data_IF_024278347952
#
_entry.id   IF_024278347952
#
_cell.length_a   1.000
_cell.length_b   1.000
_cell.length_c   1.000
_cell.angle_alpha   90.00
_cell.angle_beta   90.00
_cell.angle_gamma   90.00
#
_symmetry.space_group_name_H-M   'P 1'
#
loop_
_entity.id
_entity.type
_entity.pdbx_description
1 polymer ?
#
# COMPACT_ATOMS: atom_id res chain seq x y z
N UNK A 1 -83.55 11.20 -43.31
CA UNK A 1 -84.27 11.30 -42.02
C UNK A 1 -82.54 11.44 -41.25
N UNK A 2 -82.65 12.84 -41.08
CA UNK A 2 -80.96 12.97 -40.11
C UNK A 2 -81.18 12.75 -38.21
N UNK A 3 -80.74 11.77 -37.92
CA UNK A 3 -79.85 12.17 -36.55
C UNK A 3 -78.49 12.01 -36.36
N UNK A 4 -77.80 13.01 -35.77
CA UNK A 4 -76.31 13.43 -35.47
C UNK A 4 -76.37 12.78 -34.05
N UNK A 5 -74.85 12.16 -33.96
CA UNK A 5 -74.19 11.71 -33.09
C UNK A 5 -73.26 12.49 -32.45
N UNK A 6 -73.62 13.22 -31.37
CA UNK A 6 -72.35 14.16 -30.75
C UNK A 6 -70.88 12.72 -30.12
N UNK A 7 -69.73 13.38 -30.27
CA UNK A 7 -68.68 12.65 -29.73
C UNK A 7 -68.44 13.87 -28.94
N UNK A 8 -68.04 13.44 -27.71
CA UNK A 8 -67.81 14.33 -26.48
C UNK A 8 -65.97 13.94 -26.19
N UNK A 9 -65.12 14.71 -26.67
CA UNK A 9 -63.86 14.50 -26.07
C UNK A 9 -63.39 14.53 -24.60
N UNK A 10 -63.23 13.56 -23.91
CA UNK A 10 -63.07 14.13 -22.47
C UNK A 10 -61.18 13.78 -22.57
N UNK A 11 -60.48 15.36 -22.14
CA UNK A 11 -59.23 15.68 -22.29
C UNK A 11 -58.89 15.76 -20.80
N UNK A 12 -58.30 14.40 -20.36
CA UNK A 12 -57.85 13.97 -18.89
C UNK A 12 -56.38 14.83 -19.04
N UNK A 13 -56.66 15.86 -17.91
CA UNK A 13 -55.31 16.78 -17.68
C UNK A 13 -54.62 16.49 -16.67
N UNK A 14 -53.56 15.17 -16.99
CA UNK A 14 -52.72 14.41 -16.16
C UNK A 14 -51.79 16.38 -15.60
N UNK A 15 -51.88 16.18 -13.77
CA UNK A 15 -51.35 17.18 -13.70
C UNK A 15 -50.07 17.62 -13.23
N UNK A 16 -49.18 18.50 -13.47
CA UNK A 16 -47.71 18.36 -13.70
C UNK A 16 -46.79 17.96 -12.32
N UNK A 17 -47.79 17.35 -11.26
CA UNK A 17 -47.28 17.00 -9.48
C UNK A 17 -46.70 15.57 -10.33
N UNK A 18 -47.09 14.72 -11.07
CA UNK A 18 -46.23 13.28 -10.80
C UNK A 18 -45.16 13.36 -12.03
N UNK A 19 -44.90 14.13 -12.73
CA UNK A 19 -43.42 14.41 -13.57
C UNK A 19 -41.97 15.22 -12.52
N UNK A 20 -42.79 16.28 -11.75
CA UNK A 20 -41.74 16.45 -10.65
C UNK A 20 -41.50 15.38 -9.64
N UNK A 21 -42.53 14.84 -9.21
CA UNK A 21 -42.22 13.53 -8.05
C UNK A 21 -40.76 13.00 -9.02
N UNK A 22 -41.36 12.53 -10.05
CA UNK A 22 -40.52 11.34 -11.20
C UNK A 22 -39.27 11.94 -11.17
N UNK A 23 -38.77 12.87 -11.57
CA UNK A 23 -37.47 13.68 -11.54
C UNK A 23 -36.81 13.64 -10.71
N UNK A 24 -37.25 13.92 -9.51
CA UNK A 24 -36.81 13.94 -8.07
C UNK A 24 -36.14 12.99 -7.61
N UNK A 25 -36.75 11.51 -7.62
CA UNK A 25 -36.44 10.51 -7.67
C UNK A 25 -35.32 10.19 -8.42
N UNK A 26 -35.07 10.34 -9.82
CA UNK A 26 -34.22 10.14 -11.04
C UNK A 26 -33.11 10.75 -10.37
N UNK A 27 -32.64 11.93 -9.93
CA UNK A 27 -31.78 12.69 -9.09
C UNK A 27 -31.12 12.12 -7.91
N UNK A 28 -31.93 11.61 -6.95
CA UNK A 28 -31.47 11.09 -5.79
C UNK A 28 -30.48 9.83 -5.82
N UNK A 29 -30.81 9.20 -7.34
CA UNK A 29 -30.31 8.15 -7.51
C UNK A 29 -28.51 8.52 -8.23
N UNK A 30 -28.50 9.52 -8.16
CA UNK A 30 -27.45 9.91 -9.27
C UNK A 30 -26.10 10.21 -7.73
N UNK A 31 -26.51 10.52 -6.55
CA UNK A 31 -25.48 10.13 -6.02
C UNK A 31 -24.54 9.61 -5.87
N UNK A 32 -22.90 10.20 -6.36
CA UNK A 32 -22.12 9.05 -6.26
C UNK A 32 -22.03 8.72 -4.74
N UNK A 33 -21.83 6.79 -4.69
CA UNK A 33 -21.54 6.87 -3.78
C UNK A 33 -20.19 6.59 -3.36
N UNK A 34 -19.58 7.14 -1.99
CA UNK A 34 -18.28 7.48 -1.94
C UNK A 34 -17.55 6.54 -2.18
N UNK A 35 -16.79 5.80 -3.28
CA UNK A 35 -15.96 5.07 -3.12
C UNK A 35 -14.77 4.91 -2.15
N UNK A 36 -15.35 3.70 -1.29
CA UNK A 36 -14.58 3.24 0.15
C UNK A 36 -13.72 2.68 -0.10
N UNK A 37 -12.35 2.74 -0.66
CA UNK A 37 -11.44 1.66 -0.59
C UNK A 37 -11.93 0.85 -0.15
N UNK A 38 -11.59 -0.57 -1.14
CA UNK A 38 -12.56 -1.85 -0.68
C UNK A 38 -10.97 -2.77 -0.73
N UNK A 39 -10.80 -3.80 0.26
CA UNK A 39 -10.09 -4.61 0.78
C UNK A 39 -9.60 -5.80 -0.66
N UNK A 40 -8.55 -5.43 -1.44
CA UNK A 40 -7.68 -6.10 -2.72
C UNK A 40 -7.87 -7.70 -2.55
N UNK A 41 -9.10 -8.08 -3.19
CA UNK A 41 -9.09 -9.40 -3.84
C UNK A 41 -7.60 -10.55 -3.62
N UNK A 42 -8.08 -11.51 -3.39
CA UNK A 42 -6.85 -12.45 -3.58
C UNK A 42 -7.43 -13.21 -4.88
N UNK A 43 -6.11 -12.92 -5.76
CA UNK A 43 -5.68 -13.04 -7.25
C UNK A 43 -4.74 -14.64 -7.33
N UNK A 44 -3.65 -14.51 -6.64
CA UNK A 44 -2.50 -15.02 -6.51
C UNK A 44 -2.18 -15.15 -4.53
N UNK A 45 -2.31 -16.63 -4.35
CA UNK A 45 -2.39 -16.39 -2.83
C UNK A 45 -0.53 -16.83 -2.97
N UNK A 46 0.17 -15.80 -1.75
CA UNK A 46 1.43 -15.97 -1.13
C UNK A 46 1.86 -17.61 -0.43
N UNK A 47 3.00 -18.37 -1.05
CA UNK A 47 3.42 -19.35 -0.70
C UNK A 47 4.31 -19.18 0.56
N UNK A 48 5.28 -20.79 0.57
CA UNK A 48 6.45 -20.65 1.83
C UNK A 48 7.53 -20.00 0.38
N UNK A 49 8.08 -19.21 1.15
CA UNK A 49 9.29 -18.61 0.50
C UNK A 49 10.67 -18.11 0.92
N UNK A 50 11.04 -18.16 0.95
CA UNK A 50 12.41 -17.54 1.34
C UNK A 50 13.42 -16.92 -0.14
N UNK A 51 13.58 -15.40 -0.52
CA UNK A 51 14.20 -14.87 -1.14
C UNK A 51 15.22 -14.11 -0.80
N UNK A 52 16.33 -13.76 -1.18
CA UNK A 52 17.91 -13.15 -0.96
C UNK A 52 17.42 -11.91 -1.39
N UNK A 53 17.61 -10.49 -0.91
CA UNK A 53 17.20 -8.88 -1.42
C UNK A 53 18.40 -8.42 -0.70
N UNK A 54 19.07 -7.60 -1.87
CA UNK A 54 20.19 -6.64 -1.75
C UNK A 54 19.40 -5.28 -1.09
N UNK A 55 20.14 -4.22 -0.49
CA UNK A 55 19.86 -2.92 -0.56
C UNK A 55 21.17 -2.05 -1.10
N UNK A 56 20.80 -1.31 -1.85
CA UNK A 56 21.97 -0.46 -2.81
C UNK A 56 21.44 1.01 -2.71
N UNK A 57 22.20 2.47 -2.89
CA UNK A 57 21.92 3.30 -2.86
C UNK A 57 21.66 3.74 -4.72
N UNK A 58 20.79 4.74 -4.95
CA UNK A 58 20.65 4.69 -6.20
C UNK A 58 21.57 4.33 -7.21
N UNK A 59 23.07 5.20 -7.06
CA UNK A 59 24.00 5.07 -7.68
C UNK A 59 24.84 4.05 -7.62
N UNK A 60 24.49 2.73 -6.91
CA UNK A 60 24.58 1.58 -7.42
C UNK A 60 25.30 0.29 -6.08
N UNK A 61 25.76 1.06 -5.13
CA UNK A 61 26.05 1.20 -4.18
C UNK A 61 25.83 0.15 -3.08
N UNK A 62 25.97 -1.30 -3.19
CA UNK A 62 25.73 -2.27 -2.01
C UNK A 62 25.78 -1.79 -0.29
N UNK A 63 24.87 -1.47 0.23
CA UNK A 63 24.70 -1.33 1.84
C UNK A 63 24.70 -1.75 3.17
N UNK A 64 23.34 -2.74 2.41
CA UNK A 64 22.61 -3.92 3.38
C UNK A 64 22.49 -5.05 2.23
N UNK A 65 22.85 -6.20 2.67
CA UNK A 65 22.26 -7.82 2.24
C UNK A 65 20.73 -8.26 3.37
N UNK A 66 19.74 -9.46 2.69
CA UNK A 66 19.27 -9.01 3.84
C UNK A 66 18.17 -10.40 3.01
N UNK A 67 16.98 -10.94 3.86
CA UNK A 67 15.82 -12.05 3.33
C UNK A 67 14.76 -11.55 3.24
N UNK A 68 14.24 -11.85 2.69
CA UNK A 68 12.38 -11.78 2.77
C UNK A 68 11.60 -13.38 2.63
N UNK A 69 11.19 -13.63 3.78
CA UNK A 69 10.91 -14.71 3.93
C UNK A 69 9.24 -14.66 4.25
N UNK A 70 8.51 -15.49 3.84
CA UNK A 70 7.30 -15.72 3.79
C UNK A 70 6.44 -17.21 4.40
N UNK A 71 6.00 -17.24 5.32
CA UNK A 71 5.93 -18.76 5.77
C UNK A 71 4.10 -18.77 5.65
N UNK A 72 3.65 -19.52 5.45
CA UNK A 72 2.25 -19.83 5.40
C UNK A 72 1.75 -21.03 6.57
N UNK A 73 0.87 -20.30 7.25
CA UNK A 73 0.30 -21.55 8.32
C UNK A 73 -1.45 -21.22 7.95
N UNK A 74 -1.83 -22.29 7.29
CA UNK A 74 -3.16 -22.21 7.08
C UNK A 74 -3.54 -21.33 6.27
N UNK A 75 -4.59 -20.49 6.25
CA UNK A 75 -4.77 -18.98 5.75
C UNK A 75 -3.64 -17.91 6.16
N UNK A 76 -2.92 -17.98 6.69
CA UNK A 76 -2.30 -16.91 7.68
C UNK A 76 -0.76 -16.93 7.16
N UNK A 77 -0.54 -15.58 6.63
CA UNK A 77 1.12 -15.35 6.27
C UNK A 77 1.65 -14.77 6.55
N UNK A 78 3.26 -14.95 7.07
CA UNK A 78 3.70 -13.97 8.07
C UNK A 78 5.12 -13.80 7.15
N UNK A 79 4.88 -12.45 6.43
CA UNK A 79 5.94 -12.04 5.94
C UNK A 79 6.83 -11.43 6.47
N UNK A 80 8.14 -11.43 6.52
CA UNK A 80 9.23 -11.23 7.14
C UNK A 80 10.22 -10.29 6.07
N UNK A 81 10.85 -9.33 6.07
CA UNK A 81 12.21 -8.50 5.81
C UNK A 81 12.95 -7.67 6.39
N UNK A 82 14.09 -8.91 5.85
CA UNK A 82 15.51 -7.88 7.24
C UNK A 82 16.67 -7.74 6.30
N UNK A 83 17.05 -6.52 6.75
CA UNK A 83 18.42 -6.45 5.77
C UNK A 83 19.56 -5.98 7.69
N UNK A 84 20.32 -6.74 6.97
CA UNK A 84 21.80 -6.21 7.60
C UNK A 84 22.64 -5.06 7.20
N UNK A 85 22.94 -4.29 7.74
CA UNK A 85 23.70 -3.09 7.05
C UNK A 85 24.77 -3.41 7.36
N UNK A 86 26.12 -2.69 6.72
CA UNK A 86 27.11 -3.23 6.23
C UNK A 86 28.09 -2.16 7.63
N UNK A 87 27.22 -1.33 7.59
CA UNK A 87 27.94 -0.27 9.47
C UNK A 87 27.20 -0.33 10.45
N UNK A 88 26.73 -2.19 10.37
CA UNK A 88 25.84 -2.82 11.63
C UNK A 88 24.49 -2.49 12.15
N UNK A 89 23.87 -1.43 11.50
CA UNK A 89 22.65 -0.94 11.54
C UNK A 89 21.42 -2.50 11.14
N UNK A 90 20.34 -2.19 11.46
CA UNK A 90 19.59 -3.34 11.31
C UNK A 90 18.21 -2.76 10.93
N UNK A 91 17.48 -3.68 9.74
CA UNK A 91 16.31 -3.09 9.26
C UNK A 91 15.41 -4.86 9.73
N UNK A 92 14.49 -4.82 10.37
CA UNK A 92 13.34 -6.01 10.47
C UNK A 92 12.12 -5.68 10.75
N UNK A 93 11.17 -5.87 9.30
CA UNK A 93 10.06 -5.67 9.01
C UNK A 93 9.06 -7.21 9.11
N UNK A 94 8.38 -6.83 10.25
CA UNK A 94 7.39 -8.44 10.25
C UNK A 94 6.13 -7.81 9.91
N UNK A 95 5.31 -8.31 8.99
CA UNK A 95 3.66 -8.69 9.12
C UNK A 95 2.87 -9.60 8.60
N UNK A 96 1.96 -10.02 9.59
CA UNK A 96 1.27 -11.18 9.50
C UNK A 96 0.16 -10.19 8.45
N UNK A 97 -1.15 -11.02 7.84
CA UNK A 97 -1.87 -11.05 7.32
C UNK A 97 -2.19 -11.96 6.87
N UNK A 98 -3.82 -12.29 6.79
CA UNK A 98 -4.90 -13.19 6.29
C UNK A 98 -4.90 -13.13 4.54
N UNK A 99 -5.07 -14.20 3.61
CA UNK A 99 -5.05 -14.66 2.50
C UNK A 99 -6.50 -15.60 2.03
N UNK A 100 -8.16 -14.73 2.06
CA UNK A 100 -8.52 -15.86 1.84
C UNK A 100 -9.94 -15.46 0.52
N UNK A 101 -10.70 -14.56 0.58
CA UNK A 101 -11.49 -13.68 -0.99
C UNK A 101 -10.45 -12.56 -0.89
N UNK A 102 -10.16 -12.13 0.12
CA UNK A 102 -9.68 -10.51 0.14
C UNK A 102 -7.93 -10.39 0.63
N UNK A 103 -6.99 -9.46 1.25
CA UNK A 103 -6.38 -9.24 2.51
C UNK A 103 -6.27 -8.76 2.95
N UNK A 104 -5.70 -9.41 4.32
CA UNK A 104 -6.49 -8.54 5.68
C UNK A 104 -5.28 -8.60 6.34
N UNK A 105 -4.47 -7.24 6.60
CA UNK A 105 -3.83 -7.00 7.60
C UNK A 105 -4.21 -8.14 9.14
N UNK A 106 -3.40 -8.20 9.67
CA UNK A 106 -3.34 -8.69 11.08
C UNK A 106 -2.53 -8.20 11.93
N UNK A 107 -1.28 -7.99 11.83
CA UNK A 107 -0.28 -7.23 12.52
C UNK A 107 0.99 -7.11 11.83
N UNK A 108 1.48 -5.69 12.13
CA UNK A 108 2.66 -5.06 11.83
C UNK A 108 3.72 -5.00 13.05
N UNK A 109 5.12 -5.23 12.49
CA UNK A 109 5.97 -5.02 13.64
C UNK A 109 7.35 -4.94 12.64
N UNK A 110 8.11 -3.53 13.12
CA UNK A 110 9.42 -2.86 12.62
C UNK A 110 10.43 -2.30 14.01
N UNK A 111 11.22 -3.42 13.71
CA UNK A 111 12.68 -3.00 14.50
C UNK A 111 13.57 -2.39 13.33
N UNK A 112 13.98 -1.14 13.28
CA UNK A 112 15.11 -0.19 12.96
C UNK A 112 15.78 0.58 13.95
N UNK A 113 17.20 -0.18 13.82
CA UNK A 113 18.41 0.66 14.76
C UNK A 113 20.17 0.63 13.88
N UNK A 114 20.71 1.79 14.42
CA UNK A 114 22.13 1.87 14.38
C UNK A 114 22.17 2.81 13.39
N UNK A 115 23.63 3.02 12.90
CA UNK A 115 23.76 4.73 11.91
C UNK A 115 23.10 4.80 10.68
N UNK A 116 22.64 3.71 10.02
CA UNK A 116 21.65 4.11 8.48
C UNK A 116 20.46 4.83 9.01
N UNK A 117 19.64 5.22 10.02
CA UNK A 117 18.66 5.85 10.37
C UNK A 117 19.27 6.78 11.36
N UNK A 118 18.69 8.13 11.56
CA UNK A 118 18.02 9.19 12.34
C UNK A 118 18.32 8.58 13.30
N UNK A 119 16.90 7.62 13.53
CA UNK A 119 16.78 7.41 14.90
C UNK A 119 16.30 6.03 15.21
N UNK A 120 16.70 4.95 16.39
CA UNK A 120 16.59 3.95 16.61
C UNK A 120 14.68 4.11 16.59
N UNK A 121 13.90 2.48 16.00
CA UNK A 121 12.49 2.86 16.06
C UNK A 121 11.90 1.40 16.34
N UNK A 122 11.34 1.34 17.16
CA UNK A 122 10.41 -0.11 17.01
C UNK A 122 8.99 0.16 16.83
N UNK A 123 8.39 -0.63 16.40
CA UNK A 123 6.93 0.08 16.23
C UNK A 123 6.06 -1.69 15.79
N UNK A 124 4.65 -1.41 16.57
CA UNK A 124 3.95 -2.35 16.78
C UNK A 124 2.75 -1.65 16.38
N UNK A 125 1.71 -2.93 15.59
CA UNK A 125 0.48 -2.69 15.67
C UNK A 125 -1.14 -3.73 15.43
N UNK A 126 -1.54 -3.74 16.00
CA UNK A 126 -2.44 -5.10 16.47
C UNK A 126 -3.70 -4.44 15.37
N UNK A 127 -4.35 -4.88 14.27
CA UNK A 127 -5.66 -4.72 13.65
C UNK A 127 -6.49 -4.55 14.60
N UNK A 128 -6.62 -5.66 15.14
CA UNK A 128 -8.33 -6.08 15.96
C UNK A 128 -8.82 -5.22 16.98
N UNK A 129 -7.45 -4.42 17.44
CA UNK A 129 -7.93 -3.30 18.26
C UNK A 129 -7.71 -2.05 17.76
N UNK A 130 -7.10 -2.08 16.91
CA UNK A 130 -6.35 -0.69 16.41
C UNK A 130 -4.92 -0.30 16.95
N UNK A 131 -4.80 -1.15 18.21
CA UNK A 131 -3.88 -0.26 19.14
C UNK A 131 -2.27 -0.28 18.57
N UNK A 132 -1.66 0.78 18.59
CA UNK A 132 0.02 0.94 18.22
C UNK A 132 0.71 1.42 19.50
N UNK A 133 2.01 0.89 19.24
CA UNK A 133 2.98 0.88 20.18
C UNK A 133 3.93 1.49 19.36
N UNK A 134 5.03 2.88 19.36
CA UNK A 134 5.98 3.61 18.73
C UNK A 134 6.96 3.78 19.67
N UNK A 135 8.61 3.15 19.47
CA UNK A 135 8.93 3.68 20.45
C UNK A 135 10.34 4.31 19.65
N UNK A 136 10.41 5.79 19.69
CA UNK A 136 11.76 5.98 19.29
C UNK A 136 13.06 6.68 19.92
N UNK A 137 14.41 6.73 19.08
CA UNK A 137 15.14 7.14 20.44
C UNK A 137 16.28 7.83 19.13
N UNK A 138 16.10 9.06 19.40
CA UNK A 138 16.69 9.90 18.28
C UNK A 138 18.34 9.83 18.87
N UNK A 139 19.05 9.69 17.50
CA UNK A 139 20.81 9.42 17.47
C UNK A 139 21.70 10.91 17.73
N UNK A 140 20.83 11.43 17.79
CA UNK A 140 21.55 13.35 17.63
C UNK A 140 21.62 13.37 19.27
N UNK A 141 20.49 13.60 20.50
CA UNK A 141 20.85 13.73 21.76
C UNK A 141 20.26 12.83 22.60
N UNK A 142 20.16 11.46 21.76
CA UNK A 142 19.75 10.62 22.93
C UNK A 142 18.13 10.45 23.46
N UNK A 143 17.02 11.71 22.92
CA UNK A 143 15.68 11.83 23.43
C UNK A 143 15.10 10.55 23.03
N UNK A 144 14.86 9.57 24.17
CA UNK A 144 13.59 8.62 23.82
C UNK A 144 12.19 8.93 23.65
N UNK A 145 11.17 8.54 22.81
CA UNK A 145 9.78 8.84 22.44
C UNK A 145 8.89 8.00 22.90
N UNK A 146 7.75 7.38 23.25
CA UNK A 146 6.65 7.01 23.14
C UNK A 146 5.48 7.26 22.94
N UNK A 147 5.02 6.55 22.11
CA UNK A 147 3.44 6.64 21.84
C UNK A 147 3.27 5.65 21.57
N UNK A 148 1.48 5.42 22.71
CA UNK A 148 0.65 4.70 22.69
C UNK A 148 -0.62 4.72 22.49
N UNK A 149 -1.83 4.42 21.70
CA UNK A 149 -2.88 4.66 21.05
C UNK A 149 -3.62 3.84 20.05
N UNK A 150 -4.70 4.25 19.44
CA UNK A 150 -5.72 3.41 19.09
C UNK A 150 -6.00 4.25 18.06
N UNK A 151 -6.32 3.47 16.75
CA UNK A 151 -6.68 3.80 15.08
C UNK A 151 -7.96 3.36 15.15
N UNK A 152 -8.69 3.75 14.50
CA UNK A 152 -10.14 2.60 13.53
C UNK A 152 -9.26 2.46 12.38
N UNK A 153 -9.08 1.43 12.02
CA UNK A 153 -8.45 0.21 11.30
C UNK A 153 -9.47 -0.09 9.83
N UNK A 154 -10.00 0.61 8.70
CA UNK A 154 -10.59 0.15 7.73
C UNK A 154 -10.07 -1.38 7.34
N UNK A 155 -10.53 -2.33 6.37
CA UNK A 155 -10.05 -3.47 5.99
C UNK A 155 -8.75 -3.78 4.91
N UNK A 156 -8.77 -2.60 4.30
CA UNK A 156 -7.69 -2.37 3.01
C UNK A 156 -6.33 -1.34 3.71
N UNK A 157 -5.93 -1.73 5.14
CA UNK A 157 -4.99 -1.17 5.75
C UNK A 157 -4.17 -2.20 5.18
N UNK A 158 -3.23 -1.80 4.76
CA UNK A 158 -2.08 -2.42 4.47
C UNK A 158 -0.78 -1.45 4.84
N UNK A 159 0.54 -2.66 5.42
CA UNK A 159 1.80 -1.75 5.59
C UNK A 159 2.99 -2.69 5.74
N UNK A 160 4.23 -2.08 5.48
CA UNK A 160 5.14 -2.68 4.51
C UNK A 160 5.37 -3.54 3.47
N UNK A 161 5.98 -4.64 3.76
CA UNK A 161 5.94 -5.88 2.34
C UNK A 161 4.79 -6.67 1.99
N UNK A 162 3.33 -6.19 2.83
CA UNK A 162 2.37 -6.28 2.73
C UNK A 162 1.40 -5.34 1.47
N UNK A 163 2.32 -3.96 1.12
CA UNK A 163 1.98 -3.55 0.19
C UNK A 163 2.42 -3.91 -1.08
N UNK A 164 3.66 -4.75 -0.91
CA UNK A 164 4.25 -5.26 -2.46
C UNK A 164 3.26 -6.97 -2.52
N UNK A 165 2.95 -7.49 -1.66
CA UNK A 165 1.72 -8.28 -1.72
C UNK A 165 0.61 -8.00 -2.92
N UNK A 166 -0.03 -6.65 -2.43
CA UNK A 166 -1.06 -6.32 -2.84
C UNK A 166 -1.25 -6.04 -3.93
N UNK A 167 -0.05 -4.85 -4.13
CA UNK A 167 0.34 -4.86 -5.92
C UNK A 167 0.25 -5.65 -6.91
N UNK A 168 0.93 -7.14 -6.30
CA UNK A 168 1.03 -8.05 -7.40
C UNK A 168 -0.48 -8.94 -7.74
N UNK A 169 -0.97 -8.69 -6.86
CA UNK A 169 -2.35 -8.83 -7.11
C UNK A 169 -3.39 -7.78 -7.93
N UNK A 170 -3.41 -6.59 -7.99
CA UNK A 170 -3.54 -5.86 -9.06
C UNK A 170 -4.11 -6.23 -10.35
N UNK A 171 -5.30 -6.34 -11.05
CA UNK A 171 -5.15 -6.61 -12.65
C UNK A 171 -3.79 -5.63 -13.21
N UNK A 172 -3.85 -6.33 -14.43
CA UNK A 172 -2.48 -5.26 -15.05
C UNK A 172 -3.11 -4.24 -15.48
N UNK A 173 -2.50 -3.18 -14.91
CA UNK A 173 -3.06 -1.48 -15.72
C UNK A 173 -3.65 -0.72 -14.84
N UNK A 174 -4.35 -1.86 -13.10
CA UNK A 174 -5.29 -0.75 -13.13
C UNK A 174 -4.68 -0.24 -11.77
N UNK A 175 -5.18 0.69 -11.73
CA UNK A 175 -4.60 1.42 -10.16
C UNK A 175 -6.17 0.98 -9.03
N UNK A 176 -5.04 1.52 -7.59
CA UNK A 176 -6.07 0.98 -6.82
C UNK A 176 -5.86 2.21 -5.49
N UNK A 177 -6.25 2.21 -5.00
CA UNK A 177 -6.11 3.27 -3.66
C UNK A 177 -6.83 1.89 -2.28
N UNK A 178 -5.54 2.21 -1.15
CA UNK A 178 -5.95 1.24 0.04
C UNK A 178 -5.53 2.14 1.06
N UNK A 179 -5.23 2.21 1.86
CA UNK A 179 -4.95 2.55 3.42
C UNK A 179 -3.58 2.15 3.57
N UNK A 180 -2.81 2.90 4.60
CA UNK A 180 -1.42 2.36 5.18
C UNK A 180 -1.37 3.25 6.51
N UNK A 181 -0.54 2.76 7.71
CA UNK A 181 -0.60 3.90 8.48
C UNK A 181 1.12 4.39 9.12
N UNK A 182 1.07 5.52 8.46
CA UNK A 182 2.07 6.76 8.56
C UNK A 182 2.29 6.72 10.27
N UNK A 183 3.96 6.24 10.62
CA UNK A 183 3.85 6.22 12.15
C UNK A 183 4.93 7.47 12.93
N UNK A 184 5.21 8.49 11.81
CA UNK A 184 5.76 9.81 11.76
C UNK A 184 5.07 11.18 11.41
N UNK A 185 5.45 12.15 12.08
CA UNK A 185 5.76 12.42 13.78
C UNK A 185 4.29 11.89 14.25
N UNK A 186 3.22 11.69 14.45
CA UNK A 186 2.21 10.80 15.16
C UNK A 186 1.65 9.92 14.29
N UNK A 187 1.44 8.58 14.42
CA UNK A 187 0.95 7.12 13.90
C UNK A 187 -0.80 7.88 13.65
N UNK A 188 -1.45 7.99 12.17
CA UNK A 188 -2.45 8.05 11.47
C UNK A 188 -2.25 6.92 9.96
N UNK A 189 -3.70 6.95 10.18
CA UNK A 189 -4.15 6.38 8.46
C UNK A 189 -4.06 7.60 7.48
N UNK A 190 -3.37 6.88 6.34
CA UNK A 190 -3.11 7.94 4.66
C UNK A 190 -3.53 6.91 3.69
N UNK A 191 -4.00 7.57 2.83
CA UNK A 191 -4.37 7.07 1.76
C UNK A 191 -3.19 6.76 1.29
N UNK A 192 -3.09 5.60 -0.01
CA UNK A 192 -2.19 5.51 -0.88
C UNK A 192 -2.73 4.49 -2.24
N UNK A 193 -2.11 5.75 -3.33
CA UNK A 193 -2.86 5.36 -4.59
C UNK A 193 -1.45 4.40 -5.19
N UNK A 194 -1.71 3.09 -5.68
CA UNK A 194 -0.97 2.69 -6.11
C UNK A 194 -1.04 2.50 -7.85
N UNK A 195 -0.30 3.44 -8.92
CA UNK A 195 -0.71 3.61 -10.11
C UNK A 195 0.41 3.41 -10.75
N UNK A 196 -0.19 2.61 -11.73
CA UNK A 196 1.06 1.77 -12.76
C UNK A 196 1.32 2.98 -13.90
N UNK A 197 2.56 3.06 -13.97
CA UNK A 197 3.46 4.13 -14.36
C UNK A 197 4.07 3.64 -16.37
N UNK A 198 4.21 2.31 -15.96
CA UNK A 198 4.91 1.93 -17.64
C UNK A 198 5.18 0.06 -17.34
N UNK A 199 5.80 -0.20 -19.00
CA UNK A 199 6.28 -0.99 -18.60
C UNK A 199 7.69 -1.76 -18.89
N UNK A 200 8.61 -2.38 -18.06
CA UNK A 200 9.82 -2.62 -18.87
C UNK A 200 10.45 -3.58 -18.58
N UNK A 201 11.58 -4.06 -19.98
CA UNK A 201 12.28 -4.83 -19.54
C UNK A 201 13.10 -5.11 -18.91
N UNK A 202 13.48 -6.44 -18.11
CA UNK A 202 14.00 -6.97 -17.25
C UNK A 202 14.38 -7.62 -17.53
N UNK A 203 16.01 -8.24 -16.62
CA UNK A 203 16.44 -9.92 -17.32
C UNK A 203 16.26 -10.14 -15.83
N UNK A 204 16.21 -11.64 -15.64
CA UNK A 204 15.82 -12.46 -14.30
C UNK A 204 16.89 -13.47 -14.83
N UNK A 205 17.73 -13.22 -14.34
CA UNK A 205 18.96 -14.31 -14.94
C UNK A 205 19.49 -13.84 -16.44
N UNK A 206 18.71 -14.80 -17.28
CA UNK A 206 19.22 -14.02 -18.59
C UNK A 206 18.29 -14.34 -19.35
N UNK A 207 16.94 -14.39 -18.65
CA UNK A 207 15.88 -14.57 -19.40
C UNK A 207 15.16 -13.04 -19.19
N UNK A 208 15.19 -12.73 -20.07
CA UNK A 208 14.37 -11.39 -20.33
C UNK A 208 12.67 -11.48 -20.15
N UNK A 209 12.19 -10.55 -19.07
CA UNK A 209 10.84 -10.62 -18.54
C UNK A 209 10.23 -8.80 -18.77
N UNK A 210 8.91 -9.02 -19.11
CA UNK A 210 8.07 -7.56 -18.51
C UNK A 210 8.25 -7.64 -17.20
N UNK A 211 7.90 -6.32 -16.33
CA UNK A 211 7.66 -5.57 -15.47
C UNK A 211 7.18 -4.56 -15.81
N UNK A 212 5.97 -4.60 -14.73
CA UNK A 212 4.91 -3.45 -15.03
C UNK A 212 5.32 -2.78 -13.48
N UNK A 213 5.92 -1.67 -13.98
CA UNK A 213 6.36 -0.31 -12.36
C UNK A 213 4.95 0.04 -11.84
N UNK A 214 4.76 0.19 -10.82
CA UNK A 214 3.50 1.25 -9.90
C UNK A 214 4.17 2.14 -8.95
N UNK A 215 3.86 3.37 -9.10
CA UNK A 215 4.06 4.23 -8.37
C UNK A 215 3.17 4.20 -7.26
N UNK A 216 3.59 4.47 -5.81
CA UNK A 216 2.85 4.07 -4.70
C UNK A 216 3.29 5.75 -4.05
N UNK A 217 2.20 6.56 -4.24
CA UNK A 217 1.67 7.74 -3.81
C UNK A 217 0.87 8.06 -2.38
N UNK A 218 1.57 8.58 -1.47
CA UNK A 218 0.57 8.77 -0.25
C UNK A 218 0.06 10.41 -0.43
N UNK A 219 -1.51 10.31 0.15
CA UNK A 219 -2.11 11.21 -0.48
C UNK A 219 -2.13 11.76 1.08
N UNK A 220 -1.11 12.97 1.55
CA UNK A 220 -1.02 13.75 2.70
C UNK A 220 -1.58 14.44 2.82
N UNK A 221 -2.43 15.41 2.08
CA UNK A 221 -3.39 15.97 2.39
C UNK A 221 -2.48 17.08 3.14
N UNK A 222 -3.45 18.24 4.06
CA UNK A 222 -2.46 19.17 4.74
C UNK A 222 -1.54 18.53 5.95
N UNK A 223 -1.42 17.35 5.85
CA UNK A 223 -0.12 16.89 6.65
C UNK A 223 1.35 16.90 5.89
N UNK A 224 0.83 16.86 4.35
CA UNK A 224 2.34 17.23 3.34
C UNK A 224 3.04 18.36 3.52
N UNK A 225 2.72 19.55 4.30
CA UNK A 225 3.23 20.83 5.08
C UNK A 225 4.11 20.66 6.41
N UNK A 226 3.62 19.64 7.20
CA UNK A 226 4.48 19.25 8.34
C UNK A 226 5.11 17.98 8.51
N UNK A 227 4.97 17.44 7.27
CA UNK A 227 5.78 16.36 6.79
C UNK A 227 7.03 16.86 5.57
N UNK A 228 6.83 17.91 4.98
CA UNK A 228 7.55 18.74 4.43
C UNK A 228 8.74 19.54 5.47
N UNK A 229 7.98 19.96 6.63
CA UNK A 229 8.93 20.91 7.65
C UNK A 229 9.45 19.97 7.92
N UNK A 230 9.48 18.91 8.39
CA UNK A 230 10.44 17.85 9.31
C UNK A 230 11.40 17.48 8.66
N UNK A 231 11.17 17.17 7.29
CA UNK A 231 12.27 16.40 6.24
C UNK A 231 12.93 17.57 5.38
N UNK A 232 12.37 19.17 5.33
CA UNK A 232 13.37 20.16 4.37
C UNK A 232 12.60 19.68 3.01
N UNK A 233 11.87 18.68 2.99
CA UNK A 233 11.74 18.34 1.49
C UNK A 233 10.01 17.75 1.15
N UNK A 234 9.78 17.87 0.01
CA UNK A 234 8.15 16.88 0.06
C UNK A 234 8.57 15.19 -0.20
N UNK A 235 8.15 14.70 0.26
CA UNK A 235 8.43 13.13 0.21
C UNK A 235 8.45 12.67 -0.84
N UNK A 236 9.38 12.32 -2.07
CA UNK A 236 9.00 11.51 -3.18
C UNK A 236 8.31 10.06 -3.02
N UNK A 237 7.19 9.40 -4.55
CA UNK A 237 6.83 8.73 -4.73
C UNK A 237 8.13 7.28 -4.61
N UNK A 238 7.38 6.30 -3.98
CA UNK A 238 8.14 4.94 -4.30
C UNK A 238 7.77 4.24 -5.45
N UNK A 239 8.60 3.65 -5.52
CA UNK A 239 8.04 3.02 -7.16
C UNK A 239 8.24 1.04 -6.82
N UNK A 240 7.68 0.47 -7.22
CA UNK A 240 8.34 -0.92 -7.43
C UNK A 240 7.73 -1.62 -9.25
N UNK A 241 8.50 -3.14 -9.33
CA UNK A 241 8.52 -3.22 -10.81
C UNK A 241 8.33 -4.83 -9.99
N UNK A 242 7.12 -5.22 -10.57
CA UNK A 242 6.54 -6.48 -10.83
C UNK A 242 6.37 -7.22 -12.07
N UNK A 243 6.96 -8.11 -11.89
CA UNK A 243 6.56 -9.70 -13.35
C UNK A 243 5.40 -9.49 -13.21
N UNK A 244 4.63 -9.32 -14.17
CA UNK A 244 3.20 -9.92 -14.14
C UNK A 244 2.59 -11.26 -15.18
N UNK A 245 3.89 -11.98 -15.65
CA UNK A 245 3.71 -13.01 -16.42
C UNK A 245 2.09 -13.57 -15.69
N UNK A 246 2.77 -15.58 -15.98
CA UNK A 246 1.62 -17.01 -15.52
C UNK A 246 1.40 -16.32 -13.79
N UNK A 247 2.80 -16.18 -12.97
CA UNK A 247 2.89 -15.77 -11.56
C UNK A 247 3.74 -14.28 -11.26
N UNK A 248 3.20 -13.26 -10.36
CA UNK A 248 3.31 -12.25 -10.02
C UNK A 248 5.04 -12.41 -9.23
N UNK A 249 5.89 -11.32 -9.92
CA UNK A 249 6.85 -11.73 -8.87
C UNK A 249 7.33 -10.65 -8.44
N UNK A 250 8.32 -10.35 -7.51
CA UNK A 250 8.80 -8.72 -7.13
C UNK A 250 10.23 -8.83 -7.99
N UNK A 251 10.78 -7.87 -8.22
CA UNK A 251 12.02 -7.32 -9.23
C UNK A 251 12.44 -6.71 -8.14
N UNK A 252 12.14 -5.07 -8.01
CA UNK A 252 12.92 -3.95 -7.56
C UNK A 252 11.39 -3.26 -6.66
N UNK A 253 12.03 -2.47 -5.96
CA UNK A 253 11.56 -1.54 -4.92
C UNK A 253 12.65 -0.36 -4.90
N UNK A 254 11.86 1.39 -5.10
CA UNK A 254 12.51 2.42 -4.92
C UNK A 254 12.18 2.87 -3.93
N UNK A 255 12.07 3.51 -2.76
CA UNK A 255 12.20 4.53 -1.94
C UNK A 255 12.60 4.19 -0.52
N UNK A 256 11.90 4.77 0.75
CA UNK A 256 12.34 4.80 1.74
C UNK A 256 12.09 4.19 2.72
N UNK A 257 12.77 3.64 3.59
CA UNK A 257 12.77 2.54 4.29
C UNK A 257 12.23 3.08 5.87
N UNK A 258 12.14 4.34 6.01
CA UNK A 258 11.29 5.39 7.15
C UNK A 258 11.62 6.77 6.25
N UNK A 259 10.53 7.36 7.27
CA UNK A 259 9.82 8.52 6.18
C UNK A 259 11.04 9.97 6.42
N UNK A 260 12.27 10.03 7.06
CA UNK A 260 13.13 10.38 7.04
C UNK A 260 14.48 10.41 6.28
N UNK A 261 13.98 8.62 5.87
CA UNK A 261 15.03 8.40 5.29
C UNK A 261 15.66 8.91 4.00
N UNK A 262 16.89 8.02 3.40
CA UNK A 262 17.46 8.42 2.18
C UNK A 262 16.30 7.66 1.13
N UNK A 263 16.27 7.71 -0.20
CA UNK A 263 16.02 6.88 -1.52
C UNK A 263 17.04 5.92 -1.38
N UNK A 264 16.14 4.31 -1.47
CA UNK A 264 17.31 3.09 -1.13
C UNK A 264 16.33 2.37 -2.63
N UNK A 265 17.09 1.26 -3.23
CA UNK A 265 16.99 0.35 -4.10
C UNK A 265 16.71 -0.70 -3.47
N UNK A 266 15.72 -1.95 -3.15
CA UNK A 266 15.53 -2.92 -2.84
C UNK A 266 15.68 -3.45 -4.32
N UNK A 267 16.78 -4.94 -4.46
CA UNK A 267 16.83 -6.11 -5.57
C UNK A 267 16.35 -7.30 -4.96
N UNK A 268 15.74 -8.29 -5.87
CA UNK A 268 15.93 -9.90 -5.30
C UNK A 268 17.13 -10.30 -6.45
N UNK A 269 18.22 -10.88 -5.62
CA UNK A 269 19.22 -11.40 -6.05
C UNK A 269 19.54 -12.89 -5.65
N UNK A 270 20.71 -13.43 -6.48
CA UNK A 270 20.59 -14.81 -6.55
C UNK A 270 21.74 -15.13 -6.09
N UNK A 271 22.63 -16.12 -5.49
CA UNK A 271 23.32 -16.81 -4.72
C UNK A 271 24.19 -16.93 -5.69
N UNK A 272 25.68 -16.57 -5.37
CA UNK A 272 26.66 -16.96 -6.32
C UNK A 272 27.78 -17.70 -5.46
N UNK A 273 28.46 -18.98 -5.95
CA UNK A 273 29.41 -19.67 -5.04
C UNK A 273 30.76 -18.77 -5.28
N UNK A 274 31.28 -18.98 -4.08
CA UNK A 274 32.52 -18.00 -4.15
C UNK A 274 33.44 -19.12 -5.30
N UNK A 275 34.68 -18.31 -6.10
CA UNK A 275 35.62 -18.76 -6.46
C UNK A 275 36.72 -19.47 -6.00
#
# INVERSE_FOLDING_TARGET
MRLHGFCSHVFSSATPITLSVLLLVVVALQWPCPLTAAPVPVRFAEGLTHGFVVLRTLNGVLIASGDLLQLTRGREVESRMVFRFKDGSLFDETVVFTQQRVFTMKSYHLVQHGPAFSDDTEISLERATGKYHVKTKAHKDGKEEVLDGTLDLPLDVYNGGMVLTVAKNLPKGASETVHTVAFTPTPRLIELELVPVGEHRVLVGELAKTATEYAFKPKLGVWLKAIATLLGRVPSDSHVWIVTNEVPAFVRFEGTLSITGPVWRIESTSPRWPD
#
